data_IF_306862977549
#
_entry.id   IF_306862977549
#
_cell.length_a   1.000
_cell.length_b   1.000
_cell.length_c   1.000
_cell.angle_alpha   90.00
_cell.angle_beta   90.00
_cell.angle_gamma   90.00
#
_symmetry.space_group_name_H-M   'P 1'
#
loop_
_entity.id
_entity.type
_entity.pdbx_description
1 polymer ?
#
# COMPACT_ATOMS: atom_id res chain seq x y z
N UNK A 1 18.75 -21.69 -3.61
CA UNK A 1 17.65 -20.96 -3.86
C UNK A 1 16.38 -20.43 -3.11
N UNK A 2 17.07 -21.09 -1.86
CA UNK A 2 16.00 -20.12 -1.01
C UNK A 2 16.14 -19.17 -0.34
N UNK A 3 17.37 -18.44 -0.92
CA UNK A 3 17.64 -16.71 -0.45
C UNK A 3 17.06 -16.28 -1.28
N UNK A 4 16.59 -16.69 -2.54
CA UNK A 4 15.94 -15.65 -3.53
C UNK A 4 14.51 -16.17 -3.22
N UNK A 5 13.95 -16.82 -2.59
CA UNK A 5 12.48 -17.09 -2.33
C UNK A 5 12.49 -16.41 -1.04
N UNK A 6 13.08 -15.88 -0.18
CA UNK A 6 13.20 -15.07 1.18
C UNK A 6 13.24 -13.55 0.70
N UNK A 7 13.90 -13.58 -0.42
CA UNK A 7 13.98 -12.16 -1.17
C UNK A 7 12.80 -11.57 -1.80
N UNK A 8 11.70 -12.79 -2.14
CA UNK A 8 10.93 -12.45 -2.94
C UNK A 8 9.88 -12.02 -1.90
N UNK A 9 9.74 -13.25 -0.98
CA UNK A 9 8.94 -13.17 0.33
C UNK A 9 8.97 -11.54 1.08
N UNK A 10 10.42 -11.15 1.19
CA UNK A 10 10.39 -9.81 1.81
C UNK A 10 9.91 -8.22 0.45
N UNK A 11 9.60 -8.84 -0.19
CA UNK A 11 8.81 -7.78 -1.27
C UNK A 11 7.37 -8.45 -2.15
N UNK A 12 6.76 -8.24 -0.68
CA UNK A 12 5.98 -8.76 -1.25
C UNK A 12 4.53 -7.02 -0.97
N UNK A 13 3.83 -7.10 -2.09
CA UNK A 13 3.06 -5.52 -1.52
C UNK A 13 1.28 -6.25 -1.64
N UNK A 14 0.68 -5.53 -0.99
CA UNK A 14 -0.74 -5.64 -0.88
C UNK A 14 -1.21 -3.89 -1.60
N UNK A 15 -1.79 -4.15 -2.66
CA UNK A 15 -2.69 -3.56 -3.37
C UNK A 15 -4.37 -3.17 -2.33
N UNK A 16 -4.86 -2.20 -1.42
CA UNK A 16 -5.74 -1.99 -1.66
C UNK A 16 -6.13 -0.38 -2.22
N UNK A 17 -7.23 -0.26 -3.05
CA UNK A 17 -8.36 0.57 -3.85
C UNK A 17 -9.60 -0.28 -4.48
N UNK A 18 -10.57 0.37 -4.14
CA UNK A 18 -11.88 0.02 -4.76
C UNK A 18 -12.10 0.24 -6.22
N UNK A 19 -10.83 0.45 -6.69
CA UNK A 19 -11.02 1.01 -8.39
C UNK A 19 -10.23 -0.30 -9.28
N UNK A 20 -11.03 -1.65 -9.75
CA UNK A 20 -9.91 -2.47 -10.33
C UNK A 20 -8.85 -1.77 -11.41
N UNK A 21 -9.59 -0.73 -12.13
CA UNK A 21 -8.63 -0.46 -12.84
C UNK A 21 -7.53 0.60 -12.35
N UNK A 22 -7.60 0.49 -11.23
CA UNK A 22 -6.22 1.49 -10.81
C UNK A 22 -5.49 0.07 -9.92
N UNK A 23 -6.40 -1.08 -9.45
CA UNK A 23 -5.11 -1.90 -8.94
C UNK A 23 -5.03 -2.75 -9.98
N UNK A 24 -4.72 -2.71 -11.07
CA UNK A 24 -4.01 -3.24 -12.39
C UNK A 24 -3.25 -2.67 -12.90
N UNK A 25 -3.16 -1.20 -12.55
CA UNK A 25 -1.99 -0.64 -13.04
C UNK A 25 -1.16 -0.54 -12.22
N UNK A 26 -1.48 -0.38 -10.87
CA UNK A 26 -0.45 -0.65 -9.66
C UNK A 26 0.34 -2.03 -9.90
N UNK A 27 -0.28 -2.78 -10.09
CA UNK A 27 -0.01 -3.93 -10.04
C UNK A 27 0.97 -4.35 -11.15
N UNK A 28 0.98 -3.93 -12.40
CA UNK A 28 1.68 -3.97 -13.88
C UNK A 28 3.29 -3.41 -13.08
N UNK A 29 2.80 -1.69 -12.27
CA UNK A 29 4.38 -1.77 -12.08
C UNK A 29 4.89 -2.10 -10.98
N UNK A 30 4.36 -3.14 -10.07
CA UNK A 30 4.65 -3.50 -9.36
C UNK A 30 5.85 -5.00 -9.59
N UNK A 31 5.17 -5.49 -10.67
CA UNK A 31 4.93 -6.43 -11.18
C UNK A 31 7.01 -6.24 -11.95
N UNK A 32 6.38 -5.57 -12.82
CA UNK A 32 7.69 -4.87 -13.46
C UNK A 32 8.95 -4.72 -12.54
N UNK A 33 8.81 -4.25 -11.16
CA UNK A 33 10.27 -4.15 -10.52
C UNK A 33 10.43 -5.33 -10.22
N UNK A 34 9.88 -6.25 -10.37
CA UNK A 34 10.09 -8.16 -9.47
C UNK A 34 9.48 -7.93 -8.06
N UNK A 35 8.54 -7.31 -8.28
CA UNK A 35 8.36 -7.23 -6.92
C UNK A 35 6.93 -8.13 -6.67
N UNK A 36 6.40 -8.88 -5.61
CA UNK A 36 5.10 -9.73 -5.89
C UNK A 36 3.77 -9.11 -5.38
N UNK A 37 2.72 -8.85 -6.18
CA UNK A 37 1.61 -8.53 -5.46
C UNK A 37 0.91 -9.79 -4.83
N UNK A 38 0.59 -9.87 -3.39
CA UNK A 38 0.04 -10.84 -2.84
C UNK A 38 -1.15 -11.00 -2.90
N UNK A 39 -1.78 -9.72 -2.90
CA UNK A 39 -2.93 -10.05 -2.84
C UNK A 39 -3.70 -8.30 -3.16
N UNK A 40 -5.27 -8.07 -3.20
CA UNK A 40 -5.36 -6.77 -3.05
C UNK A 40 -7.23 -6.94 -2.34
N UNK A 41 -7.12 -5.49 -2.56
CA UNK A 41 -8.32 -5.38 -1.16
C UNK A 41 -9.33 -3.99 -1.57
N UNK A 42 -10.86 -3.98 -1.21
CA UNK A 42 -11.30 -2.66 -1.53
C UNK A 42 -12.25 -2.29 -0.72
N UNK A 43 -11.92 -2.80 0.73
CA UNK A 43 -12.68 -2.50 1.92
C UNK A 43 -11.15 -2.79 3.24
N UNK A 44 -11.45 -2.06 4.04
CA UNK A 44 -10.67 -1.99 5.08
C UNK A 44 -10.45 -3.10 5.72
N UNK A 45 -11.69 -3.17 6.37
CA UNK A 45 -11.54 -5.06 6.54
C UNK A 45 -11.08 -5.97 5.71
N UNK A 46 -11.27 -5.97 4.70
CA UNK A 46 -10.33 -7.29 4.16
C UNK A 46 -8.83 -6.80 3.81
N UNK A 47 -8.08 -5.51 3.79
CA UNK A 47 -7.02 -5.11 3.80
C UNK A 47 -6.36 -5.36 4.89
N UNK A 48 -6.94 -5.57 6.23
CA UNK A 48 -6.47 -5.78 7.76
C UNK A 48 -5.93 -7.02 8.13
N UNK A 49 -7.21 -7.85 6.85
CA UNK A 49 -6.97 -9.21 7.33
C UNK A 49 -6.14 -10.02 5.88
N UNK A 50 -6.40 -9.58 4.99
CA UNK A 50 -5.41 -10.09 4.15
C UNK A 50 -4.19 -9.47 4.55
N UNK A 51 -3.60 -8.38 4.58
CA UNK A 51 -2.22 -8.24 5.36
C UNK A 51 -1.81 -8.94 6.40
N UNK A 52 -2.86 -9.65 7.26
CA UNK A 52 -2.29 -10.49 8.17
C UNK A 52 -1.70 -11.93 7.73
N UNK A 53 -2.49 -11.85 6.92
CA UNK A 53 -2.38 -13.50 6.15
C UNK A 53 -1.23 -13.45 6.04
N UNK A 54 -0.60 -11.95 4.80
CA UNK A 54 0.18 -12.55 3.58
C UNK A 54 1.69 -11.68 4.12
N UNK A 55 1.02 -11.11 5.48
CA UNK A 55 2.56 -10.13 6.02
C UNK A 55 3.19 -9.61 4.74
N UNK A 56 2.56 -8.15 3.92
CA UNK A 56 3.54 -7.91 2.89
C UNK A 56 4.35 -6.79 3.34
N UNK A 57 5.63 -6.83 3.10
CA UNK A 57 6.41 -5.53 3.60
C UNK A 57 6.32 -3.97 3.03
N UNK A 58 4.95 -3.78 2.10
CA UNK A 58 4.44 -2.70 1.23
C UNK A 58 3.01 -2.83 1.31
N UNK A 59 2.67 -1.66 1.95
CA UNK A 59 0.91 -1.86 1.30
C UNK A 59 0.54 -0.54 0.51
N UNK A 60 0.11 -0.47 -0.32
CA UNK A 60 -0.31 0.80 -0.99
C UNK A 60 -1.60 0.95 -0.72
N UNK A 61 -1.97 2.17 -0.33
CA UNK A 61 -3.39 2.37 0.38
C UNK A 61 -4.18 3.41 0.02
N UNK A 62 -5.21 3.11 -0.66
CA UNK A 62 -6.26 4.19 -1.23
C UNK A 62 -6.67 4.81 0.38
N UNK A 63 -7.08 5.95 0.50
CA UNK A 63 -7.78 6.80 1.04
C UNK A 63 -8.84 6.58 1.31
N UNK A 64 -9.83 6.36 -0.02
CA UNK A 64 -11.23 6.06 0.16
C UNK A 64 -11.65 4.95 0.01
N UNK A 65 -12.17 3.97 1.01
CA UNK A 65 -12.34 2.23 0.58
C UNK A 65 -14.13 2.77 0.99
N UNK A 66 -14.74 1.39 0.25
CA UNK A 66 -15.88 0.55 0.61
C UNK A 66 -16.36 0.56 1.89
N UNK A 67 -17.50 1.31 2.93
CA UNK A 67 -17.83 0.63 3.92
C UNK A 67 -16.98 1.36 4.75
N UNK A 68 -17.35 1.39 6.15
CA UNK A 68 -17.41 2.25 6.98
C UNK A 68 -16.32 2.78 8.07
N UNK A 69 -15.27 2.30 7.35
CA UNK A 69 -13.50 2.57 7.90
C UNK A 69 -12.69 2.76 6.41
N UNK A 70 -12.00 3.85 6.43
CA UNK A 70 -11.21 4.55 5.22
C UNK A 70 -9.81 3.68 5.55
N UNK A 71 -9.04 4.30 4.40
CA UNK A 71 -7.64 3.38 4.42
C UNK A 71 -6.74 4.49 5.82
N UNK A 72 -7.32 5.06 6.30
CA UNK A 72 -6.50 5.58 7.69
C UNK A 72 -6.51 4.65 8.54
N UNK A 73 -7.81 4.15 8.84
CA UNK A 73 -8.34 3.16 9.66
C UNK A 73 -7.26 2.06 9.54
N UNK A 74 -7.58 1.33 8.56
CA UNK A 74 -6.87 0.27 7.97
C UNK A 74 -5.20 0.14 7.94
N UNK A 75 -4.95 1.33 7.68
CA UNK A 75 -3.58 1.57 7.98
C UNK A 75 -2.91 1.40 9.16
N UNK A 76 -3.77 2.12 10.17
CA UNK A 76 -3.10 2.20 11.74
C UNK A 76 -2.93 0.69 12.35
N UNK A 77 -4.11 0.05 11.96
CA UNK A 77 -4.27 -1.55 12.39
C UNK A 77 -3.32 -2.66 12.03
N UNK A 78 -2.79 -2.21 10.58
CA UNK A 78 -1.58 -2.70 9.69
C UNK A 78 -0.49 -2.33 10.20
N UNK A 79 -0.49 -1.11 10.69
CA UNK A 79 1.10 -0.60 11.26
C UNK A 79 1.22 -1.78 12.82
N UNK A 80 -0.07 -1.37 13.56
CA UNK A 80 0.51 -2.20 14.75
C UNK A 80 0.72 -3.50 14.39
N UNK A 81 -0.37 -4.18 13.73
CA UNK A 81 -0.17 -6.28 13.96
C UNK A 81 0.52 -6.38 12.55
N UNK A 82 1.10 -5.73 11.63
CA UNK A 82 1.51 -6.29 11.02
C UNK A 82 3.37 -5.62 10.78
N UNK A 83 3.44 -4.13 10.75
CA UNK A 83 4.26 -3.24 10.70
C UNK A 83 4.72 -3.22 9.24
N UNK A 84 3.64 -2.89 8.23
CA UNK A 84 4.16 -3.08 6.94
C UNK A 84 4.68 -1.44 6.67
N UNK A 85 5.50 -1.39 6.13
CA UNK A 85 5.53 -0.15 5.26
C UNK A 85 3.73 0.38 4.69
N UNK A 86 3.73 1.64 4.72
CA UNK A 86 1.88 1.77 4.13
C UNK A 86 2.95 3.24 3.29
N UNK A 87 1.82 3.59 2.03
CA UNK A 87 2.41 4.77 0.86
C UNK A 87 0.99 4.61 1.03
N UNK A 88 0.45 5.77 1.00
CA UNK A 88 -0.94 6.23 1.13
C UNK A 88 -0.71 6.91 -0.67
N UNK A 89 -2.71 6.44 -1.51
CA UNK A 89 -2.76 7.09 -2.60
C UNK A 89 -3.85 7.80 -2.31
N UNK A 90 -3.96 8.90 -2.31
CA UNK A 90 -4.62 9.75 -2.26
C UNK A 90 -5.31 10.68 -3.09
N UNK A 91 -6.63 10.86 -3.52
CA UNK A 91 -7.36 12.50 -4.59
C UNK A 91 -7.07 13.74 -3.45
N UNK A 92 -7.50 13.33 -2.00
CA UNK A 92 -7.49 14.16 -1.49
C UNK A 92 -6.55 15.20 -1.01
N UNK A 93 -6.32 16.43 -1.35
CA UNK A 93 -5.55 17.56 -0.41
C UNK A 93 -6.08 18.44 0.68
N UNK A 94 -7.27 18.15 1.11
CA UNK A 94 -7.74 18.71 2.30
C UNK A 94 -6.75 18.35 3.54
N UNK A 95 -6.67 19.34 4.55
CA UNK A 95 -5.97 20.06 5.63
C UNK A 95 -6.93 18.63 6.65
N UNK A 96 -7.79 18.61 6.35
CA UNK A 96 -8.43 17.22 7.47
C UNK A 96 -7.74 15.80 7.26
N UNK A 97 -7.75 15.73 5.91
CA UNK A 97 -7.25 14.55 5.47
C UNK A 97 -5.57 14.35 5.76
N UNK A 98 -5.03 14.96 5.57
CA UNK A 98 -3.35 14.96 5.43
C UNK A 98 -2.97 15.20 6.60
N UNK A 99 -3.81 15.70 7.76
CA UNK A 99 -3.70 15.46 9.82
C UNK A 99 -3.82 14.27 9.69
N UNK A 100 -4.99 13.58 9.12
CA UNK A 100 -4.93 12.00 10.00
C UNK A 100 -4.05 10.93 9.16
N UNK A 101 -3.47 11.27 7.82
CA UNK A 101 -2.32 10.51 7.21
C UNK A 101 -1.26 10.63 7.97
N UNK A 102 -0.97 11.94 8.61
CA UNK A 102 0.61 12.36 8.97
C UNK A 102 0.17 11.39 10.55
N UNK A 103 -0.82 10.95 11.28
CA UNK A 103 -0.84 10.20 12.63
C UNK A 103 -0.45 8.74 12.67
N UNK A 104 -0.36 8.00 11.15
CA UNK A 104 -0.02 7.04 11.06
C UNK A 104 1.70 7.23 10.77
N UNK A 105 2.04 8.03 10.53
CA UNK A 105 3.56 8.35 10.09
C UNK A 105 3.75 6.99 8.98
N UNK A 106 2.96 7.72 7.82
CA UNK A 106 3.35 6.87 6.80
C UNK A 106 4.61 7.01 6.43
N UNK A 107 5.30 5.64 5.55
CA UNK A 107 6.52 6.13 4.63
C UNK A 107 6.53 6.87 3.58
N UNK A 108 5.00 7.38 2.72
CA UNK A 108 4.85 7.97 1.90
C UNK A 108 3.75 8.45 1.11
N UNK A 109 3.23 9.48 0.85
CA UNK A 109 2.04 9.45 0.69
C UNK A 109 2.15 10.46 -0.68
N UNK A 110 1.32 9.51 -1.45
CA UNK A 110 1.52 10.57 -3.47
C UNK A 110 -0.09 10.79 -3.46
N UNK A 111 -0.50 11.96 -4.24
CA UNK A 111 -1.37 12.22 -4.67
C UNK A 111 -1.80 11.84 -6.05
N UNK A 112 -3.58 11.46 -6.14
CA UNK A 112 -3.60 11.21 -7.71
C UNK A 112 -3.70 12.12 -8.52
N UNK A 113 -3.34 12.17 -9.51
CA UNK A 113 -3.16 11.07 -10.40
C UNK A 113 -1.61 10.72 -10.22
N UNK A 114 -1.26 9.71 -10.13
CA UNK A 114 0.28 9.29 -10.08
C UNK A 114 0.76 8.56 -11.41
N UNK A 115 1.99 9.08 -11.40
CA UNK A 115 2.62 8.55 -12.52
C UNK A 115 3.04 7.43 -12.43
N UNK A 116 3.66 6.04 -13.70
CA UNK A 116 4.56 5.28 -13.32
C UNK A 116 5.75 5.34 -12.85
N UNK A 117 6.06 6.35 -13.14
CA UNK A 117 8.03 6.92 -12.69
C UNK A 117 7.50 6.74 -11.29
N UNK A 118 6.61 8.10 -10.61
CA UNK A 118 6.60 8.67 -9.55
C UNK A 118 6.58 7.25 -8.60
N UNK A 119 5.69 6.20 -8.79
CA UNK A 119 5.53 4.96 -7.97
C UNK A 119 6.55 4.89 -7.19
N UNK A 120 7.26 4.23 -8.64
CA UNK A 120 8.41 3.16 -8.96
C UNK A 120 9.79 3.65 -8.13
N UNK A 121 10.12 5.35 -8.00
CA UNK A 121 10.73 6.36 -7.38
C UNK A 121 10.45 6.23 -6.18
N UNK A 122 9.22 6.06 -5.34
CA UNK A 122 8.93 6.49 -4.13
C UNK A 122 9.16 5.05 -3.34
N UNK A 123 8.79 3.75 -4.53
CA UNK A 123 8.78 2.51 -3.94
C UNK A 123 10.77 2.15 -3.83
N UNK A 124 11.55 2.72 -4.92
CA UNK A 124 12.92 2.37 -4.73
C UNK A 124 13.40 3.10 -3.75
N UNK A 125 13.01 3.97 -2.94
CA UNK A 125 13.14 5.28 -1.79
C UNK A 125 13.07 4.34 -0.68
N UNK A 126 11.78 3.72 -0.23
CA UNK A 126 11.66 3.55 0.89
C UNK A 126 12.08 1.86 0.87
N UNK A 127 12.64 1.09 -0.21
CA UNK A 127 12.94 -0.39 -0.11
C UNK A 127 14.46 -0.35 0.19
N UNK A 128 15.53 0.83 -0.84
CA UNK A 128 16.65 1.26 -0.44
C UNK A 128 17.50 0.79 1.46
N UNK A 129 16.41 1.42 2.14
CA UNK A 129 16.13 1.49 3.45
C UNK A 129 16.45 -0.13 4.38
#
# INVERSE_FOLDING_TARGET
MSEMQDGNAQNRVLIVDDEFLIVMGLSMVIEEMGMEVCASAATADDAVALAQKYRPSIVLMDMRLQGDKDGVDAALEIHETVGSKVIFITGSREQETASRIRMDHPSAVLYKPISDGQLRATIEKITCD
#
